data_IF_875623867927
#
_entry.id   IF_875623867927
#
_cell.length_a   1.000
_cell.length_b   1.000
_cell.length_c   1.000
_cell.angle_alpha   90.00
_cell.angle_beta   90.00
_cell.angle_gamma   90.00
#
_symmetry.space_group_name_H-M   'P 1'
#
loop_
_entity.id
_entity.type
_entity.pdbx_description
1 polymer ?
#
# COMPACT_ATOMS: atom_id res chain seq x y z
N UNK A 1 29.27 6.46 -2.67
CA UNK A 1 28.35 7.93 -2.14
C UNK A 1 27.05 7.34 -3.03
N UNK A 2 26.04 7.02 -1.93
CA UNK A 2 24.75 6.62 -2.75
C UNK A 2 24.30 8.24 -3.14
N UNK A 3 23.55 7.93 -3.94
CA UNK A 3 22.58 9.19 -4.09
C UNK A 3 21.11 9.63 -3.86
N UNK A 4 21.21 10.83 -3.62
CA UNK A 4 20.22 11.68 -2.36
C UNK A 4 19.04 10.38 -2.77
N UNK A 5 18.30 10.11 -3.98
CA UNK A 5 17.28 9.33 -4.60
C UNK A 5 17.35 7.99 -4.11
N UNK A 6 18.40 7.18 -3.67
CA UNK A 6 18.81 6.17 -3.07
C UNK A 6 18.41 5.70 -2.06
N UNK A 7 18.93 7.29 -1.28
CA UNK A 7 18.43 7.20 0.08
C UNK A 7 16.83 7.53 0.56
N UNK A 8 16.15 7.96 -0.31
CA UNK A 8 14.72 7.54 -0.18
C UNK A 8 14.16 6.42 -0.79
N UNK A 9 14.67 5.64 -1.31
CA UNK A 9 14.17 4.21 -1.40
C UNK A 9 14.80 3.48 -0.67
N UNK A 10 16.04 3.43 -0.10
CA UNK A 10 16.09 2.42 0.80
C UNK A 10 15.62 2.73 2.31
N UNK A 11 15.18 3.93 2.41
CA UNK A 11 14.25 4.40 3.24
C UNK A 11 12.64 4.09 3.43
N UNK A 12 12.55 3.85 2.09
CA UNK A 12 10.78 3.15 1.76
C UNK A 12 10.83 1.54 1.99
N UNK A 13 12.06 1.09 1.59
CA UNK A 13 12.00 -0.45 1.52
C UNK A 13 12.93 -0.75 2.93
N UNK A 14 13.37 0.10 3.95
CA UNK A 14 13.07 -0.27 5.29
C UNK A 14 11.51 -0.38 6.12
N UNK A 15 11.64 1.10 5.45
CA UNK A 15 9.82 0.97 6.39
C UNK A 15 8.97 -0.24 5.97
N UNK A 16 9.35 -0.42 4.91
CA UNK A 16 7.94 -1.77 4.34
C UNK A 16 8.37 -2.91 5.15
N UNK A 17 9.87 -3.28 4.89
CA UNK A 17 10.37 -4.36 5.63
C UNK A 17 9.85 -4.26 7.03
N UNK A 18 9.46 -3.15 7.67
CA UNK A 18 9.32 -3.26 9.80
C UNK A 18 7.88 -3.31 9.08
N UNK A 19 6.91 -2.62 8.25
CA UNK A 19 5.39 -3.07 8.20
C UNK A 19 5.21 -4.69 8.08
N UNK A 20 6.30 -5.35 7.53
CA UNK A 20 5.89 -6.54 7.25
C UNK A 20 5.97 -7.81 8.59
N UNK A 21 7.32 -6.91 9.11
CA UNK A 21 7.43 -7.58 10.41
C UNK A 21 6.13 -7.55 11.32
N UNK A 22 5.62 -6.27 11.53
CA UNK A 22 4.74 -5.38 12.53
C UNK A 22 3.35 -6.28 12.26
N UNK A 23 2.51 -5.98 11.09
CA UNK A 23 1.72 -7.21 10.56
C UNK A 23 1.74 -9.13 11.17
N UNK A 24 2.85 -9.41 11.20
CA UNK A 24 2.85 -10.13 11.83
C UNK A 24 3.07 -10.47 13.11
N UNK A 25 3.43 -9.74 13.63
CA UNK A 25 2.91 -9.41 15.15
C UNK A 25 1.82 -9.05 15.10
N UNK A 26 1.21 -8.86 14.91
CA UNK A 26 -0.32 -8.34 14.44
C UNK A 26 -0.97 -9.10 14.50
N UNK A 27 -0.92 -10.16 13.41
CA UNK A 27 -1.64 -11.34 13.58
C UNK A 27 -2.03 -12.37 14.49
N UNK A 28 -1.03 -12.41 15.61
CA UNK A 28 -0.85 -13.43 16.70
C UNK A 28 -1.27 -12.83 17.49
N UNK A 29 -2.17 -11.75 17.94
CA UNK A 29 -3.16 -11.23 18.91
C UNK A 29 -3.80 -9.53 17.86
N UNK A 30 -5.07 -9.92 17.25
CA UNK A 30 -6.34 -8.88 16.20
C UNK A 30 -6.21 -8.11 17.60
N UNK A 31 -6.99 -8.26 18.84
CA UNK A 31 -8.16 -7.94 19.05
C UNK A 31 -7.19 -6.45 20.45
N UNK A 32 -5.63 -6.88 20.24
CA UNK A 32 -4.43 -5.97 20.76
C UNK A 32 -4.64 -4.14 20.26
N UNK A 33 -5.25 -3.28 20.84
CA UNK A 33 -5.30 -1.81 20.09
C UNK A 33 -3.77 -1.30 20.39
N UNK A 34 -3.05 -1.70 21.05
CA UNK A 34 -1.18 -1.52 20.90
C UNK A 34 -0.64 -1.81 19.83
N UNK A 35 -0.73 -3.08 19.13
CA UNK A 35 -0.64 -3.49 17.37
C UNK A 35 -1.33 -3.15 16.60
N UNK A 36 -2.57 -2.85 16.38
CA UNK A 36 -3.03 -2.35 15.67
C UNK A 36 -2.70 -0.70 15.35
N UNK A 37 -2.55 0.00 16.72
CA UNK A 37 -1.78 1.41 16.36
C UNK A 37 -0.52 1.44 15.53
N UNK A 38 0.50 0.06 16.24
CA UNK A 38 1.85 -0.11 15.41
C UNK A 38 1.34 -0.44 13.87
N UNK A 39 1.05 -1.41 13.54
CA UNK A 39 0.43 -1.32 11.98
C UNK A 39 -0.19 -0.12 11.44
N UNK A 40 -0.49 1.02 12.19
CA UNK A 40 -1.03 2.39 11.63
C UNK A 40 0.18 3.18 11.42
N UNK A 41 0.80 3.25 12.27
CA UNK A 41 2.16 4.26 12.24
C UNK A 41 2.71 3.75 11.22
N UNK A 42 3.15 2.57 11.16
CA UNK A 42 4.31 1.89 10.31
C UNK A 42 3.84 1.80 8.80
N UNK A 43 1.76 1.92 8.81
CA UNK A 43 1.79 1.72 6.84
C UNK A 43 1.89 3.49 6.96
N UNK A 44 1.78 4.29 7.89
CA UNK A 44 1.28 5.48 7.84
C UNK A 44 2.94 6.08 7.32
N UNK A 45 4.15 5.65 7.68
CA UNK A 45 5.80 6.19 7.55
C UNK A 45 6.17 5.15 6.64
N UNK A 46 5.58 4.04 5.74
CA UNK A 46 5.55 3.42 4.83
C UNK A 46 5.23 4.08 3.34
N UNK A 47 3.90 4.42 3.31
CA UNK A 47 3.54 5.36 2.74
C UNK A 47 4.33 7.07 2.27
N UNK A 48 4.70 7.48 3.58
CA UNK A 48 5.23 8.40 3.52
C UNK A 48 6.50 8.58 2.72
N UNK A 49 7.30 7.81 3.43
CA UNK A 49 8.76 7.41 2.34
C UNK A 49 8.80 7.01 0.99
N UNK A 50 7.39 5.98 0.74
CA UNK A 50 6.96 6.19 -0.90
C UNK A 50 6.73 6.99 -1.71
N UNK A 51 6.08 8.35 -1.42
CA UNK A 51 5.72 9.54 -1.95
C UNK A 51 6.80 10.26 -1.69
N UNK A 52 7.61 10.45 -0.72
CA UNK A 52 9.12 11.13 -0.81
C UNK A 52 9.91 10.44 -2.13
N UNK A 53 10.08 9.24 -1.94
CA UNK A 53 10.86 8.80 -3.35
C UNK A 53 10.36 9.48 -4.81
N UNK A 54 8.77 9.00 -4.74
CA UNK A 54 7.96 9.42 -6.55
C UNK A 54 8.13 10.59 -6.50
N UNK A 55 7.89 11.69 -5.43
CA UNK A 55 8.44 13.12 -5.76
C UNK A 55 9.52 13.14 -6.50
N UNK A 56 10.64 12.70 -6.44
CA UNK A 56 11.97 12.39 -7.06
C UNK A 56 11.69 11.82 -7.90
N UNK A 57 11.56 10.77 -8.43
CA UNK A 57 11.14 9.56 -9.84
C UNK A 57 10.30 10.33 -10.64
N UNK A 58 8.75 10.90 -10.01
CA UNK A 58 7.75 11.13 -11.03
C UNK A 58 8.11 12.33 -12.54
N UNK A 59 8.79 12.94 -12.68
CA UNK A 59 9.41 13.19 -13.62
C UNK A 59 10.34 12.63 -14.62
N UNK A 60 10.30 11.83 -14.72
CA UNK A 60 11.24 10.88 -15.24
C UNK A 60 10.39 10.54 -16.35
N UNK A 61 10.63 10.65 -17.86
CA UNK A 61 9.62 10.29 -19.17
C UNK A 61 9.64 8.79 -18.72
N UNK A 62 10.21 7.64 -18.27
CA UNK A 62 9.71 6.27 -18.17
C UNK A 62 9.26 5.72 -17.57
N UNK A 63 8.56 7.01 -16.39
CA UNK A 63 7.80 6.53 -15.92
C UNK A 63 5.96 6.50 -16.61
N UNK A 64 5.30 5.25 -16.58
CA UNK A 64 4.24 4.80 -17.53
C UNK A 64 3.00 5.49 -16.48
N UNK A 65 1.98 5.99 -17.72
CA UNK A 65 0.80 6.21 -17.38
C UNK A 65 -0.19 5.66 -15.86
N UNK A 66 -0.12 4.55 -16.37
CA UNK A 66 -0.56 3.35 -14.93
C UNK A 66 0.10 3.52 -13.98
N UNK A 67 1.34 3.52 -13.67
CA UNK A 67 2.47 4.28 -12.52
C UNK A 67 1.69 5.23 -11.78
N UNK A 68 1.96 6.76 -12.59
CA UNK A 68 1.66 7.73 -11.92
C UNK A 68 -0.32 7.66 -11.45
N UNK A 69 -1.10 6.81 -12.17
CA UNK A 69 -2.54 6.46 -11.55
C UNK A 69 -2.24 5.71 -10.19
N UNK A 70 -1.50 4.60 -10.06
CA UNK A 70 -1.55 3.46 -9.33
C UNK A 70 -1.19 4.89 -7.65
N UNK A 71 -0.33 5.74 -8.28
CA UNK A 71 1.06 6.76 -6.93
C UNK A 71 -0.19 7.71 -6.84
N UNK A 72 -1.14 8.11 -7.42
CA UNK A 72 -2.19 9.35 -7.29
C UNK A 72 -3.25 8.05 -5.94
N UNK A 73 -3.53 6.72 -6.14
CA UNK A 73 -4.44 6.12 -5.30
C UNK A 73 -3.51 6.25 -3.76
N UNK A 74 -2.15 6.18 -3.65
CA UNK A 74 -1.83 5.95 -2.63
C UNK A 74 -1.56 7.36 -2.06
N UNK A 75 -1.42 8.71 -2.69
CA UNK A 75 -1.44 9.57 -2.57
C UNK A 75 -3.08 10.44 -1.62
N UNK A 76 -4.11 9.67 -2.64
CA UNK A 76 -5.26 9.63 -1.54
C UNK A 76 -5.18 9.30 0.04
N UNK A 77 -4.92 7.97 -0.25
CA UNK A 77 -4.75 7.14 0.84
C UNK A 77 -4.26 7.40 1.56
N UNK A 78 -2.88 8.66 1.49
CA UNK A 78 -2.15 9.34 2.52
C UNK A 78 -2.49 10.12 3.15
N UNK A 79 -3.03 10.95 2.28
CA UNK A 79 -4.43 12.64 2.52
C UNK A 79 -5.32 11.72 3.67
N UNK A 80 -5.56 10.59 3.44
CA UNK A 80 -7.17 9.70 4.40
C UNK A 80 -6.60 9.52 5.97
N UNK A 81 -5.69 9.10 6.08
CA UNK A 81 -4.79 8.28 7.00
C UNK A 81 -4.52 9.52 7.89
N UNK A 82 -3.96 10.78 7.68
CA UNK A 82 -3.91 12.07 8.42
C UNK A 82 -5.33 12.71 9.11
N UNK A 83 -6.51 11.72 8.54
CA UNK A 83 -7.55 12.31 9.24
C UNK A 83 -8.59 11.41 10.04
N UNK A 84 -8.22 10.01 9.20
CA UNK A 84 -8.83 8.93 9.94
C UNK A 84 -8.09 7.99 9.87
N UNK A 85 -8.45 6.80 11.20
CA UNK A 85 -7.69 6.13 11.69
C UNK A 85 -8.01 4.50 11.14
N UNK A 86 -9.25 4.59 10.65
CA UNK A 86 -10.19 3.96 10.08
C UNK A 86 -9.87 3.83 8.54
N UNK A 87 -8.71 3.52 7.78
CA UNK A 87 -8.28 3.15 6.72
C UNK A 87 -7.87 1.66 6.50
N UNK A 88 -7.60 1.42 7.70
CA UNK A 88 -6.88 -0.07 7.78
C UNK A 88 -8.26 -1.01 8.33
N UNK A 89 -8.56 -2.44 7.09
CA UNK A 89 -9.84 -3.13 7.97
C UNK A 89 -8.62 -4.50 8.20
N UNK A 90 -9.40 -5.27 8.98
CA UNK A 90 -9.08 -6.43 9.53
C UNK A 90 -10.26 -7.71 8.86
N UNK A 91 -9.92 -8.19 7.54
CA UNK A 91 -10.60 -8.99 7.36
C UNK A 91 -9.79 -10.77 7.66
N UNK A 92 -11.07 -10.87 8.81
CA UNK A 92 -11.38 -12.42 8.91
C UNK A 92 -11.96 -12.82 7.95
N UNK A 93 -11.58 -13.99 7.14
CA UNK A 93 -12.13 -14.92 6.76
C UNK A 93 -12.59 -15.81 7.46
N UNK A 94 -14.24 -15.86 7.77
CA UNK A 94 -14.66 -16.86 8.72
C UNK A 94 -15.07 -18.10 7.67
N UNK A 95 -14.38 -18.83 7.25
CA UNK A 95 -14.67 -21.12 6.64
C UNK A 95 -16.16 -21.01 7.07
N UNK A 96 -17.29 -20.82 6.33
CA UNK A 96 -18.51 -21.05 6.62
C UNK A 96 -18.50 -23.01 7.30
N UNK A 97 -18.98 -23.66 8.02
CA UNK A 97 -19.35 -24.82 8.39
C UNK A 97 -20.12 -24.76 7.46
N UNK A 98 -20.07 -25.76 6.54
CA UNK A 98 -21.10 -26.95 5.75
C UNK A 98 -20.99 -28.36 5.94
N UNK A 99 -22.18 -28.81 6.15
CA UNK A 99 -22.23 -30.27 6.15
C UNK A 99 -22.76 -31.00 5.54
N UNK A 100 -22.13 -32.00 4.73
CA UNK A 100 -21.64 -32.81 5.84
C UNK A 100 -19.37 -32.61 5.58
N UNK A 101 -18.80 -33.09 6.91
CA UNK A 101 -17.49 -32.00 6.57
C UNK A 101 -16.49 -32.83 6.00
N UNK A 102 -16.32 -31.88 5.17
CA UNK A 102 -15.39 -32.73 4.43
C UNK A 102 -13.92 -31.54 4.67
N UNK A 103 -13.18 -31.92 5.49
CA UNK A 103 -11.65 -30.85 5.51
C UNK A 103 -11.30 -30.94 4.18
N UNK A 104 -10.62 -29.14 3.82
CA UNK A 104 -9.31 -29.39 4.45
C UNK A 104 -9.04 -27.86 5.01
N UNK A 105 -8.19 -27.86 6.27
CA UNK A 105 -8.38 -27.32 7.48
C UNK A 105 -7.28 -26.17 6.92
N UNK A 106 -7.44 -25.40 5.76
CA UNK A 106 -6.94 -24.09 5.57
C UNK A 106 -7.51 -22.78 6.59
N UNK A 107 -6.64 -22.80 7.29
CA UNK A 107 -6.38 -22.01 8.36
C UNK A 107 -6.50 -20.35 7.91
N UNK A 108 -7.76 -19.87 7.15
CA UNK A 108 -7.85 -18.94 6.37
C UNK A 108 -6.83 -17.68 7.20
N UNK A 109 -5.81 -16.96 6.29
CA UNK A 109 -4.87 -16.32 6.68
C UNK A 109 -5.20 -14.93 7.47
N UNK A 110 -5.55 -14.33 8.08
CA UNK A 110 -5.49 -13.17 8.54
C UNK A 110 -5.26 -11.65 7.75
N UNK A 111 -5.82 -11.01 6.86
CA UNK A 111 -5.17 -10.22 5.78
C UNK A 111 -5.51 -8.61 6.53
N UNK A 112 -4.67 -7.74 6.43
CA UNK A 112 -4.87 -6.40 6.57
C UNK A 112 -4.90 -5.78 4.98
N UNK A 113 -6.26 -5.39 4.81
CA UNK A 113 -6.64 -4.57 4.25
C UNK A 113 -6.75 -3.17 3.98
N UNK A 114 -6.61 -2.48 2.49
CA UNK A 114 -7.47 -0.95 2.79
C UNK A 114 -8.96 -0.67 2.88
N UNK A 115 -9.54 -0.22 3.60
CA UNK A 115 -11.19 -0.26 4.00
C UNK A 115 -11.57 0.33 2.93
N UNK A 116 -13.01 0.07 2.82
CA UNK A 116 -13.72 0.44 1.74
C UNK A 116 -14.37 2.05 2.92
N UNK A 117 -13.76 3.08 1.82
CA UNK A 117 -13.72 4.81 2.46
C UNK A 117 -14.90 5.31 1.65
N UNK A 118 -15.43 5.96 2.58
CA UNK A 118 -16.77 6.74 1.86
C UNK A 118 -16.31 7.78 1.11
N UNK A 119 -16.61 8.14 -0.07
CA UNK A 119 -16.44 9.22 -0.69
C UNK A 119 -16.93 10.42 0.27
N UNK A 120 -16.46 11.57 0.75
CA UNK A 120 -16.64 12.43 1.16
C UNK A 120 -16.11 13.98 0.10
N UNK A 121 -17.53 14.39 -0.53
CA UNK A 121 -17.05 15.21 -1.50
C UNK A 121 -16.62 16.76 -0.66
N UNK A 122 -15.05 17.27 -1.12
CA UNK A 122 -14.65 18.45 -0.99
C UNK A 122 -14.93 19.17 -2.18
N UNK A 123 -14.67 20.54 -2.04
CA UNK A 123 -15.35 21.54 -2.96
C UNK A 123 -13.85 21.79 -4.34
N UNK A 124 -13.30 20.73 -4.21
CA UNK A 124 -12.16 20.40 -5.92
C UNK A 124 -12.34 18.83 -6.53
N UNK A 125 -12.24 19.60 -7.63
CA UNK A 125 -13.02 18.30 -9.03
C UNK A 125 -11.70 17.39 -8.99
N UNK A 126 -10.42 17.68 -8.75
CA UNK A 126 -9.51 16.78 -8.46
C UNK A 126 -9.38 15.66 -7.97
N UNK A 127 -10.49 15.63 -7.04
CA UNK A 127 -10.07 14.18 -5.59
C UNK A 127 -11.10 13.19 -6.27
N UNK A 128 -12.06 13.99 -6.60
CA UNK A 128 -13.25 12.49 -7.42
C UNK A 128 -12.64 11.39 -8.19
N UNK A 129 -11.72 12.04 -8.84
CA UNK A 129 -10.43 11.31 -9.57
C UNK A 129 -9.62 10.59 -9.14
N UNK A 130 -9.21 10.82 -8.13
CA UNK A 130 -7.71 10.57 -6.78
C UNK A 130 -8.58 9.00 -6.18
N UNK A 131 -10.00 9.74 -5.39
CA UNK A 131 -10.56 8.65 -5.28
C UNK A 131 -11.06 7.60 -6.00
N UNK A 132 -11.46 7.91 -7.57
CA UNK A 132 -11.85 6.76 -8.43
C UNK A 132 -10.46 5.83 -8.39
N UNK A 133 -9.08 6.23 -8.51
CA UNK A 133 -8.08 5.75 -8.49
C UNK A 133 -7.69 4.90 -7.27
N UNK A 134 -8.02 5.69 -6.20
CA UNK A 134 -7.95 4.25 -4.77
C UNK A 134 -9.07 3.22 -4.91
N UNK A 135 -10.39 3.48 -5.18
CA UNK A 135 -11.02 2.30 -5.67
C UNK A 135 -10.71 1.30 -6.34
N UNK A 136 -9.85 1.75 -7.79
CA UNK A 136 -9.69 0.78 -8.59
C UNK A 136 -8.30 -0.36 -8.06
N UNK A 137 -7.17 0.49 -7.45
CA UNK A 137 -5.97 0.18 -7.09
C UNK A 137 -5.54 -0.13 -5.60
N UNK A 138 -6.49 0.30 -4.49
CA UNK A 138 -6.18 -0.52 -3.18
C UNK A 138 -7.66 -0.71 -2.51
N UNK A 139 -8.81 -0.10 -2.45
CA UNK A 139 -10.12 -0.69 -1.98
C UNK A 139 -9.94 -2.14 -1.80
N UNK A 140 -10.02 -2.66 -0.45
CA UNK A 140 -10.58 -3.87 -0.18
C UNK A 140 -8.86 -4.96 -0.87
N UNK A 141 -8.09 -4.01 -1.30
CA UNK A 141 -7.02 -5.37 -1.51
C UNK A 141 -5.47 -5.24 -0.15
N UNK A 142 -5.02 -6.30 -0.10
CA UNK A 142 -4.14 -6.65 1.31
C UNK A 142 -2.77 -5.33 0.59
N UNK A 143 -2.89 -4.92 1.80
CA UNK A 143 -1.58 -3.58 1.65
C UNK A 143 -0.22 -4.21 1.34
N UNK A 144 0.41 -5.24 1.80
CA UNK A 144 1.64 -5.66 1.45
C UNK A 144 1.69 -5.97 0.16
N UNK A 145 0.81 -6.49 -0.75
CA UNK A 145 0.41 -7.24 -2.27
C UNK A 145 0.62 -5.51 -2.71
N UNK A 146 -0.50 -4.72 -1.94
CA UNK A 146 -0.53 -3.24 -3.10
C UNK A 146 1.24 -2.14 -2.99
N UNK A 147 1.27 -2.29 -2.23
CA UNK A 147 2.76 -1.72 -1.72
C UNK A 147 3.87 -2.36 -2.91
N UNK A 148 3.91 -3.90 -2.54
CA UNK A 148 5.03 -4.50 -3.62
C UNK A 148 4.35 -4.72 -4.88
N UNK A 149 3.38 -4.69 -5.48
CA UNK A 149 3.44 -4.34 -6.56
C UNK A 149 3.53 -2.66 -7.22
N UNK A 150 3.26 -2.16 -6.35
CA UNK A 150 3.73 -0.48 -6.86
C UNK A 150 5.20 -0.50 -6.89
N UNK A 151 5.94 -1.04 -5.83
CA UNK A 151 7.28 -0.96 -5.89
C UNK A 151 8.38 -2.18 -7.01
N UNK A 152 7.45 -2.50 -7.52
CA UNK A 152 7.69 -3.55 -8.36
C UNK A 152 7.52 -2.66 -10.01
N UNK A 153 6.76 -2.21 -9.75
CA UNK A 153 5.92 -1.21 -10.98
C UNK A 153 7.33 0.16 -11.44
N UNK A 154 6.92 0.70 -10.07
CA UNK A 154 8.76 1.74 -10.27
C UNK A 154 9.80 0.87 -10.57
N UNK A 155 10.28 0.22 -9.90
CA UNK A 155 11.26 -0.47 -10.41
C UNK A 155 11.45 -0.73 -12.13
N UNK A 156 10.41 -1.47 -12.64
CA UNK A 156 10.41 -1.82 -13.98
C UNK A 156 10.43 -0.88 -14.87
N UNK A 157 10.01 0.66 -14.17
CA UNK A 157 9.60 2.10 -15.83
C UNK A 157 11.20 2.19 -15.36
N UNK A 158 11.28 1.99 -13.90
CA UNK A 158 13.31 3.13 -14.57
C UNK A 158 13.98 1.93 -14.40
N UNK A 159 14.39 1.03 -14.27
CA UNK A 159 15.04 -0.06 -15.51
C UNK A 159 15.54 -0.38 -16.22
N UNK A 160 13.72 0.30 -16.80
CA UNK A 160 13.81 0.22 -18.71
C UNK A 160 14.92 1.14 -19.47
N UNK A 161 15.19 1.61 -18.46
CA UNK A 161 16.64 2.96 -18.48
C UNK A 161 18.14 2.46 -18.84
N UNK A 162 18.19 1.23 -18.80
CA UNK A 162 19.42 0.26 -18.75
C UNK A 162 19.37 -0.46 -20.13
N UNK A 163 18.37 -0.83 -20.58
CA UNK A 163 18.27 -1.83 -21.83
C UNK A 163 18.36 -0.80 -23.26
N UNK A 164 17.96 0.61 -22.97
CA UNK A 164 17.75 1.17 -24.67
C UNK A 164 18.85 2.11 -24.34
N UNK A 165 20.00 2.20 -23.44
CA UNK A 165 21.21 3.43 -23.35
C UNK A 165 22.51 2.72 -23.86
N UNK A 166 22.47 1.21 -24.75
CA UNK A 166 23.13 0.30 -24.93
C UNK A 166 22.98 0.14 -26.40
N UNK A 167 22.49 1.03 -27.14
CA UNK A 167 23.02 0.86 -28.97
C UNK A 167 23.21 2.28 -29.78
#
# INVERSE_FOLDING_TARGET
MESTTDRFWSSFQNNFSNLRIVIEEARKDLNSPEKKQKVFDSLNNTIHSLLDYWERVKKSSNISAETKKRMRAFAYANNKLKHEYDLISIQDRKGGFSFPIIFPLEIEEVRYEWSDLDYIPRKNSNQENDFQQYCRFLKQKEIINSLEDISSLIGTDLKSKLLIGNV
#
